data_IF_880218982140
#
_entry.id   IF_880218982140
#
_cell.length_a   1.000
_cell.length_b   1.000
_cell.length_c   1.000
_cell.angle_alpha   90.00
_cell.angle_beta   90.00
_cell.angle_gamma   90.00
#
_symmetry.space_group_name_H-M   'P 1'
#
loop_
_entity.id
_entity.type
_entity.pdbx_description
1 polymer ?
#
# COMPACT_ATOMS: atom_id res chain seq x y z
N UNK A 1 -3.26 -18.04 -15.83
CA UNK A 1 -3.75 -16.87 -15.06
C UNK A 1 -1.87 -16.24 -15.06
N UNK A 2 -2.40 -14.70 -15.14
CA UNK A 2 -0.89 -13.63 -14.77
C UNK A 2 -1.17 -13.82 -13.25
N UNK A 3 0.38 -14.27 -12.66
CA UNK A 3 0.64 -14.34 -11.54
C UNK A 3 0.60 -12.71 -10.75
N UNK A 4 0.35 -12.35 -9.29
CA UNK A 4 0.16 -11.50 -8.97
C UNK A 4 1.36 -11.55 -7.92
N UNK A 5 2.10 -10.53 -7.73
CA UNK A 5 2.90 -9.72 -6.63
C UNK A 5 2.58 -8.39 -6.17
N UNK A 6 2.59 -8.37 -5.07
CA UNK A 6 2.28 -6.97 -3.76
C UNK A 6 3.50 -6.47 -3.70
N UNK A 7 3.72 -5.22 -3.87
CA UNK A 7 4.59 -4.33 -2.89
C UNK A 7 4.06 -3.18 -1.98
N UNK A 8 4.86 -3.67 -0.99
CA UNK A 8 4.64 -2.52 0.03
C UNK A 8 5.97 -1.70 0.41
N UNK A 9 5.20 -0.50 0.15
CA UNK A 9 6.52 0.76 0.61
C UNK A 9 6.21 0.68 1.77
N UNK A 10 7.33 0.73 2.84
CA UNK A 10 7.66 0.66 4.34
C UNK A 10 8.57 1.58 4.73
N UNK A 11 9.64 2.10 3.99
CA UNK A 11 10.64 2.77 4.54
C UNK A 11 10.21 4.62 4.70
N UNK A 12 9.22 4.54 4.84
CA UNK A 12 8.74 6.16 4.85
C UNK A 12 8.76 6.05 6.80
N UNK A 13 9.23 7.68 7.11
CA UNK A 13 8.93 7.71 8.91
C UNK A 13 7.72 8.13 9.44
N UNK A 14 6.70 8.22 8.12
CA UNK A 14 5.13 8.59 8.74
C UNK A 14 4.91 9.67 9.53
N UNK A 15 5.83 11.12 9.12
CA UNK A 15 6.14 12.18 10.21
C UNK A 15 4.85 12.89 9.98
N UNK A 16 3.73 12.86 9.34
CA UNK A 16 2.81 13.87 9.00
C UNK A 16 1.31 13.70 10.44
N UNK A 17 1.98 12.43 11.07
CA UNK A 17 0.76 11.82 12.31
C UNK A 17 1.77 12.22 13.95
N UNK A 18 2.64 13.05 13.70
CA UNK A 18 3.71 13.26 15.04
C UNK A 18 4.25 12.27 15.66
N UNK A 19 4.97 12.26 16.43
CA UNK A 19 5.47 11.01 17.30
C UNK A 19 6.54 10.09 16.80
N UNK A 20 7.72 9.69 18.20
CA UNK A 20 8.64 9.08 17.44
C UNK A 20 8.12 7.61 16.70
N UNK A 21 7.68 7.29 16.62
CA UNK A 21 7.04 5.84 16.23
C UNK A 21 6.50 6.10 14.72
N UNK A 22 7.02 5.69 13.78
CA UNK A 22 6.50 5.30 12.03
C UNK A 22 4.94 5.01 12.26
N UNK A 23 3.97 5.31 11.66
CA UNK A 23 2.64 4.77 11.28
C UNK A 23 2.74 3.10 11.19
N UNK A 24 3.37 2.34 10.55
CA UNK A 24 3.09 1.46 9.73
C UNK A 24 3.53 0.74 11.61
N UNK A 25 4.19 0.90 12.49
CA UNK A 25 4.36 0.43 13.82
C UNK A 25 3.67 0.81 15.04
N UNK A 26 2.52 1.87 14.49
CA UNK A 26 1.50 2.09 15.49
C UNK A 26 0.43 0.59 16.01
N UNK A 27 -0.10 0.19 16.94
CA UNK A 27 -0.35 -0.62 16.96
C UNK A 27 -1.94 -0.49 17.39
N UNK A 28 -2.74 -1.40 16.52
CA UNK A 28 -4.09 -1.46 16.13
C UNK A 28 -4.95 -2.50 17.16
N UNK A 29 -5.54 -2.95 17.65
CA UNK A 29 -6.30 -4.20 18.57
C UNK A 29 -5.09 -5.63 18.54
N UNK A 30 -4.40 -5.09 19.29
CA UNK A 30 -2.77 -5.40 19.55
C UNK A 30 -1.91 -5.99 18.92
N UNK A 31 -1.83 -5.45 17.67
CA UNK A 31 -0.67 -5.57 16.66
C UNK A 31 -0.45 -3.90 15.54
N UNK A 32 1.23 -4.40 15.45
CA UNK A 32 0.99 -3.16 14.14
C UNK A 32 0.36 -3.08 12.70
N UNK A 33 -0.15 -1.69 12.14
CA UNK A 33 -0.63 -1.81 11.46
C UNK A 33 -0.20 -2.28 10.35
N UNK A 34 1.31 -2.79 9.77
CA UNK A 34 1.79 -3.21 8.79
C UNK A 34 1.22 -4.71 9.17
N UNK A 35 1.36 -5.18 10.44
CA UNK A 35 0.95 -6.52 10.50
C UNK A 35 -0.31 -7.20 9.62
N UNK A 36 -1.29 -6.40 10.43
CA UNK A 36 -2.70 -6.28 9.72
C UNK A 36 -2.85 -6.57 8.24
N UNK A 37 -1.86 -5.08 8.06
CA UNK A 37 -2.40 -5.47 6.07
C UNK A 37 -1.16 -6.66 5.42
N UNK A 38 -0.28 -6.73 6.06
CA UNK A 38 0.77 -7.87 5.50
C UNK A 38 -0.50 -9.29 5.65
N UNK A 39 -0.57 -9.70 6.53
CA UNK A 39 -1.76 -10.47 7.15
C UNK A 39 -2.74 -10.39 6.61
N UNK A 40 -3.65 -9.38 5.92
CA UNK A 40 -4.81 -9.16 4.96
C UNK A 40 -4.44 -9.62 3.86
N UNK A 41 -3.24 -9.20 3.06
CA UNK A 41 -2.68 -9.70 2.06
C UNK A 41 -2.61 -11.12 1.86
N UNK A 42 -1.54 -11.49 2.65
CA UNK A 42 -1.11 -13.01 2.75
C UNK A 42 -2.47 -13.97 2.74
N UNK A 43 -4.08 -13.80 3.18
CA UNK A 43 -5.11 -14.44 3.09
C UNK A 43 -5.34 -14.53 1.99
N UNK A 44 -4.65 -13.82 0.80
CA UNK A 44 -5.08 -13.78 -0.38
C UNK A 44 -4.42 -15.04 -0.78
N UNK A 45 -5.13 -15.85 -2.24
CA UNK A 45 -4.19 -16.80 -2.95
C UNK A 45 -4.05 -16.36 -3.82
N UNK A 46 -4.80 -15.06 -4.43
CA UNK A 46 -4.58 -14.81 -5.40
C UNK A 46 -2.71 -13.95 -5.94
N UNK A 47 -2.44 -13.23 -4.78
CA UNK A 47 -1.02 -13.67 -4.22
C UNK A 47 -0.07 -14.16 -4.04
N UNK A 48 1.16 -14.03 -4.90
CA UNK A 48 2.04 -14.98 -5.08
C UNK A 48 2.82 -14.32 -4.07
N UNK A 49 3.43 -13.64 -4.09
CA UNK A 49 4.02 -13.08 -2.61
C UNK A 49 4.22 -11.62 -2.54
N UNK A 50 4.58 -11.07 -1.61
CA UNK A 50 4.98 -9.50 -1.10
C UNK A 50 6.16 -9.38 -0.77
N UNK A 51 6.90 -8.00 -1.41
CA UNK A 51 8.05 -7.42 -1.13
C UNK A 51 7.40 -6.53 -0.73
N UNK A 52 8.22 -6.28 0.53
CA UNK A 52 8.17 -4.62 1.48
C UNK A 52 9.91 -4.59 1.44
N UNK A 53 9.55 -3.17 1.08
CA UNK A 53 10.91 -2.25 0.58
C UNK A 53 10.93 -1.41 2.23
N UNK A 54 11.51 -1.37 2.48
CA UNK A 54 11.58 -1.04 4.12
C UNK A 54 12.76 0.27 4.55
N UNK A 55 13.04 0.84 5.19
CA UNK A 55 14.42 1.59 6.03
C UNK A 55 15.65 0.73 6.09
N UNK A 56 16.71 1.03 5.75
CA UNK A 56 17.79 0.53 6.14
C UNK A 56 18.20 0.24 7.24
N UNK A 57 17.76 1.47 8.30
CA UNK A 57 17.92 1.95 9.99
C UNK A 57 16.65 1.02 10.74
N UNK A 58 15.75 0.58 9.88
CA UNK A 58 14.62 0.26 10.82
C UNK A 58 14.57 -1.14 11.91
N UNK A 59 14.85 -0.56 13.13
CA UNK A 59 15.22 -1.59 14.35
C UNK A 59 13.87 -2.35 14.14
N UNK A 60 12.56 -2.06 14.18
CA UNK A 60 11.02 -2.50 14.52
C UNK A 60 10.84 -3.55 13.44
N UNK A 61 11.59 -4.02 12.31
CA UNK A 61 11.08 -4.87 11.54
C UNK A 61 11.06 -6.45 12.28
N UNK A 62 11.51 -7.03 13.45
CA UNK A 62 11.19 -8.08 14.27
C UNK A 62 9.95 -7.97 14.95
N UNK A 63 9.13 -6.82 15.33
CA UNK A 63 8.03 -6.35 16.02
C UNK A 63 7.00 -7.57 15.04
N UNK A 64 7.39 -7.54 13.66
CA UNK A 64 6.45 -7.60 12.29
C UNK A 64 6.27 -9.45 12.00
N UNK A 65 5.69 -10.00 12.62
CA UNK A 65 5.90 -11.53 12.61
C UNK A 65 5.40 -12.34 11.18
N UNK A 66 4.97 -11.37 10.37
CA UNK A 66 4.52 -12.15 9.15
C UNK A 66 5.71 -11.49 7.67
N UNK A 67 6.74 -10.48 8.55
CA UNK A 67 7.96 -10.71 7.78
C UNK A 67 8.71 -11.97 7.41
N UNK A 68 8.51 -12.83 8.51
CA UNK A 68 9.15 -13.83 8.60
C UNK A 68 8.12 -15.38 7.70
N UNK A 69 7.26 -14.78 6.72
CA UNK A 69 6.46 -15.58 6.21
C UNK A 69 7.12 -16.23 5.17
N UNK A 70 7.31 -17.07 4.43
CA UNK A 70 7.39 -17.98 3.46
C UNK A 70 7.42 -17.34 2.04
N UNK A 71 5.91 -16.55 1.50
CA UNK A 71 5.64 -15.84 0.95
C UNK A 71 6.21 -14.08 0.53
N UNK A 72 6.49 -14.02 2.16
CA UNK A 72 7.42 -12.23 2.19
C UNK A 72 8.74 -12.09 2.39
N UNK A 73 9.04 -10.80 1.17
CA UNK A 73 10.33 -10.72 1.15
C UNK A 73 11.09 -9.37 1.61
N UNK A 74 12.29 -8.93 1.77
CA UNK A 74 12.49 -7.38 1.73
C UNK A 74 13.10 -7.07 0.87
N UNK A 75 12.74 -5.62 0.53
CA UNK A 75 14.15 -4.66 -0.04
C UNK A 75 14.36 -3.81 0.75
N UNK A 76 15.48 -2.61 0.01
CA UNK A 76 15.75 -1.83 0.49
C UNK A 76 15.03 -0.56 0.28
N UNK A 77 14.18 0.25 0.77
CA UNK A 77 12.99 1.29 0.45
C UNK A 77 13.89 2.26 0.17
N UNK A 78 13.54 3.38 -0.78
CA UNK A 78 14.11 4.61 -1.03
C UNK A 78 13.56 5.62 -0.13
N UNK A 79 14.16 7.48 -0.82
CA UNK A 79 14.18 7.94 -0.02
C UNK A 79 12.58 8.63 -0.18
N UNK A 80 11.91 7.93 -1.41
CA UNK A 80 10.46 8.83 -1.48
C UNK A 80 9.72 7.27 -1.73
N UNK A 81 8.52 7.28 -1.50
CA UNK A 81 7.58 6.43 -2.12
C UNK A 81 7.40 5.37 -3.39
N UNK A 82 7.75 6.71 -4.52
CA UNK A 82 8.28 5.92 -5.19
C UNK A 82 9.41 5.43 -5.52
N UNK A 83 9.86 5.69 -5.01
CA UNK A 83 11.75 4.84 -4.88
C UNK A 83 11.57 3.44 -4.12
N UNK A 84 10.88 3.74 -3.32
CA UNK A 84 10.26 2.04 -2.54
C UNK A 84 9.43 1.51 -3.77
N UNK A 85 8.36 1.59 -4.24
CA UNK A 85 7.97 0.82 -5.23
C UNK A 85 8.73 0.28 -6.49
N UNK A 86 9.89 1.39 -6.48
CA UNK A 86 10.98 1.16 -7.50
C UNK A 86 11.18 -0.01 -6.92
N UNK A 87 11.93 0.12 -5.70
CA UNK A 87 13.16 -1.08 -5.31
C UNK A 87 12.34 -2.39 -5.26
N UNK A 88 11.13 -2.29 -4.54
CA UNK A 88 10.23 -3.50 -4.88
C UNK A 88 9.78 -4.19 -6.55
N UNK A 89 9.67 -3.11 -7.47
CA UNK A 89 9.59 -4.09 -8.46
C UNK A 89 10.96 -4.40 -9.25
N UNK A 90 12.28 -3.75 -8.80
CA UNK A 90 13.79 -4.03 -9.41
C UNK A 90 13.73 -5.27 -8.73
N UNK A 91 13.37 -5.71 -7.29
CA UNK A 91 13.19 -6.94 -6.53
C UNK A 91 12.53 -8.33 -7.46
N UNK A 92 11.52 -8.03 -7.94
CA UNK A 92 10.84 -8.93 -8.69
C UNK A 92 11.54 -9.08 -10.02
N UNK A 93 11.99 -8.20 -10.63
CA UNK A 93 12.23 -8.49 -12.01
C UNK A 93 13.40 -9.74 -11.94
N UNK A 94 14.22 -9.66 -10.92
CA UNK A 94 15.04 -11.12 -10.95
C UNK A 94 14.88 -12.52 -10.21
N UNK A 95 13.26 -12.02 -10.28
CA UNK A 95 13.00 -13.65 -9.56
C UNK A 95 11.30 -13.84 -10.68
N UNK A 96 11.02 -13.00 -11.66
CA UNK A 96 9.43 -13.39 -12.16
C UNK A 96 9.89 -13.59 -13.19
N UNK A 97 9.12 -14.17 -14.38
CA UNK A 97 9.03 -13.85 -15.73
C UNK A 97 8.20 -12.64 -16.40
N UNK A 98 8.59 -12.38 -17.22
CA UNK A 98 7.87 -11.22 -17.62
C UNK A 98 6.12 -10.96 -17.73
N UNK A 99 5.20 -10.38 -17.59
CA UNK A 99 3.96 -9.88 -17.54
C UNK A 99 3.04 -10.28 -16.41
N UNK A 100 3.95 -10.42 -15.55
CA UNK A 100 3.30 -10.75 -14.15
C UNK A 100 2.91 -8.78 -13.36
N UNK A 101 1.63 -9.20 -12.84
CA UNK A 101 0.88 -8.14 -12.02
C UNK A 101 1.62 -7.56 -10.85
N UNK A 102 1.90 -6.39 -10.56
CA UNK A 102 2.24 -5.56 -9.08
C UNK A 102 0.82 -4.77 -8.85
N UNK A 103 0.36 -5.15 -7.22
CA UNK A 103 -0.20 -4.89 -6.38
C UNK A 103 0.44 -3.30 -5.73
N UNK A 104 0.52 -2.59 -5.65
CA UNK A 104 1.19 -1.66 -4.82
C UNK A 104 -0.06 -0.96 -3.50
N UNK A 105 0.35 -1.44 -2.41
CA UNK A 105 -1.02 -1.13 -1.54
C UNK A 105 0.43 -0.65 0.05
N UNK A 106 0.00 0.41 0.63
CA UNK A 106 0.70 1.21 1.80
C UNK A 106 0.77 0.09 3.31
N UNK A 107 1.95 0.29 3.38
CA UNK A 107 2.25 -0.41 5.11
C UNK A 107 1.43 -0.04 5.99
N UNK A 108 0.78 0.86 6.26
CA UNK A 108 -0.11 1.32 7.50
C UNK A 108 -1.73 1.60 6.60
N UNK A 109 -1.97 0.79 5.94
CA UNK A 109 -3.74 0.63 5.81
C UNK A 109 -4.17 -0.11 5.83
N UNK A 110 -4.60 -1.11 6.91
CA UNK A 110 -4.96 -2.43 7.05
C UNK A 110 -6.28 -2.69 6.66
N UNK A 111 -7.30 -1.80 6.72
CA UNK A 111 -8.52 -2.27 6.22
C UNK A 111 -8.59 -2.69 4.44
N UNK A 112 -7.86 -3.33 4.29
CA UNK A 112 -7.80 -4.12 2.89
C UNK A 112 -8.69 -5.24 3.33
N UNK A 113 -10.05 -5.32 2.46
CA UNK A 113 -10.90 -6.66 2.96
C UNK A 113 -10.09 -7.70 1.75
N UNK A 114 -10.29 -9.13 1.90
CA UNK A 114 -10.18 -9.97 0.96
C UNK A 114 -11.04 -9.90 -0.25
N UNK A 115 -12.53 -9.62 0.33
CA UNK A 115 -13.59 -9.34 -0.90
C UNK A 115 -13.32 -8.21 -1.80
N UNK A 116 -12.90 -7.21 -1.00
CA UNK A 116 -12.50 -6.28 -1.94
C UNK A 116 -11.30 -6.18 -2.81
N UNK A 117 -10.19 -6.89 -2.09
CA UNK A 117 -8.98 -7.41 -2.97
C UNK A 117 -9.10 -8.30 -4.07
N UNK A 118 -10.24 -9.16 -3.66
CA UNK A 118 -10.81 -10.10 -4.79
C UNK A 118 -11.17 -9.37 -5.58
N UNK A 119 -12.48 -8.39 -5.39
CA UNK A 119 -13.00 -7.42 -6.50
C UNK A 119 -12.21 -7.02 -7.04
N UNK A 120 -11.17 -6.18 -6.90
CA UNK A 120 -9.79 -5.27 -7.39
C UNK A 120 -9.42 -6.61 -8.40
N UNK A 121 -8.83 -7.46 -8.08
CA UNK A 121 -7.77 -8.46 -8.92
C UNK A 121 -8.69 -8.82 -9.96
N UNK A 122 -9.98 -9.05 -9.78
CA UNK A 122 -11.03 -9.43 -11.10
C UNK A 122 -11.19 -8.80 -12.36
N UNK A 123 -11.88 -7.57 -11.96
CA UNK A 123 -11.84 -6.26 -12.28
C UNK A 123 -10.76 -6.45 -13.55
N UNK A 124 -9.39 -5.81 -12.97
CA UNK A 124 -7.91 -5.66 -13.37
C UNK A 124 -7.54 -6.82 -14.37
N UNK A 125 -8.36 -8.52 -14.35
CA UNK A 125 -8.16 -9.65 -14.80
C UNK A 125 -8.82 -8.89 -16.06
N UNK A 126 -10.44 -8.71 -16.17
CA UNK A 126 -11.10 -8.57 -16.79
C UNK A 126 -10.99 -7.51 -18.10
N UNK A 127 -10.32 -6.17 -17.68
CA UNK A 127 -9.84 -4.93 -18.22
C UNK A 127 -8.87 -5.20 -18.88
N UNK A 128 -7.93 -6.19 -18.52
CA UNK A 128 -6.35 -6.26 -18.63
C UNK A 128 -5.42 -4.83 -18.82
N UNK A 129 -5.76 -4.19 -17.70
CA UNK A 129 -5.68 -2.60 -17.38
C UNK A 129 -5.19 -2.41 -16.01
N UNK A 130 -4.56 -1.38 -15.78
CA UNK A 130 -4.28 -1.27 -13.77
C UNK A 130 -5.55 -0.53 -13.69
N UNK A 131 -6.19 -0.78 -12.19
CA UNK A 131 -7.00 -0.50 -11.76
C UNK A 131 -6.81 -0.38 -10.24
N UNK A 132 -7.48 0.77 -9.52
CA UNK A 132 -7.52 1.26 -8.09
C UNK A 132 -8.74 1.22 -8.21
N UNK A 133 -9.09 0.81 -6.43
CA UNK A 133 -9.94 0.92 -5.44
C UNK A 133 -9.98 3.00 -4.83
N UNK A 134 -11.42 2.58 -4.97
CA UNK A 134 -11.59 4.06 -4.94
C UNK A 134 -13.27 4.05 -4.42
N UNK A 135 -13.48 5.38 -3.74
CA UNK A 135 -14.85 5.68 -3.47
C UNK A 135 -15.43 7.11 -3.32
N UNK A 136 -16.62 7.38 -4.12
CA UNK A 136 -16.90 8.93 -4.69
C UNK A 136 -16.69 9.67 -3.19
N UNK A 137 -16.42 10.80 -3.42
CA UNK A 137 -16.54 12.15 -2.36
C UNK A 137 -17.51 12.69 -1.59
N UNK A 138 -17.63 11.77 -0.45
CA UNK A 138 -19.09 12.54 0.17
C UNK A 138 -18.36 13.77 1.50
N UNK A 139 -17.57 14.18 1.47
CA UNK A 139 -17.08 15.48 1.74
C UNK A 139 -17.44 16.52 1.09
N UNK A 140 -17.75 17.93 1.25
CA UNK A 140 -18.01 19.65 0.52
C UNK A 140 -16.68 19.64 0.71
N UNK A 141 -16.00 19.77 -0.37
CA UNK A 141 -14.40 20.12 -0.83
C UNK A 141 -14.80 21.63 -1.09
N UNK A 142 -13.71 22.63 -0.73
CA UNK A 142 -12.97 23.70 -0.35
C UNK A 142 -11.63 23.92 -1.07
N UNK A 143 -11.60 24.72 -2.68
CA UNK A 143 -10.32 25.42 -3.18
C UNK A 143 -10.01 26.11 -2.41
N UNK A 144 -8.73 26.98 -1.50
CA UNK A 144 -8.31 27.59 -1.04
C UNK A 144 -7.54 28.00 -2.02
N UNK A 145 -6.88 29.29 -1.33
CA UNK A 145 -5.53 29.78 -2.51
C UNK A 145 -4.27 29.51 -1.28
N UNK A 146 -3.08 30.03 -1.68
CA UNK A 146 -2.18 30.63 -1.10
C UNK A 146 -2.05 30.67 0.62
N UNK A 147 -3.06 31.93 0.71
CA UNK A 147 -3.59 32.17 2.15
C UNK A 147 -4.55 31.19 3.53
N UNK A 148 -4.76 30.04 2.40
CA UNK A 148 -5.77 29.85 3.37
C UNK A 148 -7.13 29.99 2.81
N UNK A 149 -7.49 31.10 2.38
CA UNK A 149 -8.86 31.35 1.90
C UNK A 149 -9.32 30.95 0.94
N UNK A 150 -10.54 30.40 1.60
CA UNK A 150 -11.74 29.84 0.25
C UNK A 150 -12.05 30.71 -0.73
N UNK A 151 -11.38 30.32 -1.99
CA UNK A 151 -12.11 30.70 -3.45
C UNK A 151 -13.31 30.00 -3.94
N UNK A 152 -13.37 28.85 -3.83
CA UNK A 152 -15.13 28.00 -4.49
C UNK A 152 -15.06 27.00 -3.45
N UNK A 153 -16.12 26.27 -3.96
CA UNK A 153 -16.51 24.83 -3.64
C UNK A 153 -16.23 23.87 -4.61
N UNK A 154 -15.77 22.93 -4.82
CA UNK A 154 -15.17 22.10 -5.93
C UNK A 154 -16.38 20.99 -5.88
N UNK A 155 -16.94 21.14 -7.14
CA UNK A 155 -17.56 19.57 -7.32
C UNK A 155 -17.34 18.64 -7.40
N UNK A 156 -17.70 18.00 -6.41
CA UNK A 156 -17.36 16.48 -5.67
C UNK A 156 -17.87 15.60 -6.92
N UNK A 157 -19.04 15.78 -7.42
CA UNK A 157 -19.89 14.70 -8.28
C UNK A 157 -18.75 13.75 -9.11
N UNK A 158 -17.49 14.12 -9.58
CA UNK A 158 -16.71 13.79 -10.78
C UNK A 158 -15.30 13.48 -9.76
N UNK A 159 -14.76 13.43 -8.42
CA UNK A 159 -14.42 13.17 -7.35
C UNK A 159 -13.78 11.98 -6.93
N UNK A 160 -13.26 10.97 -6.88
CA UNK A 160 -13.25 9.85 -5.82
C UNK A 160 -12.13 9.62 -5.53
N UNK A 161 -12.17 9.41 -4.09
CA UNK A 161 -10.90 9.43 -3.54
C UNK A 161 -10.29 7.79 -3.51
N UNK A 162 -9.08 7.70 -3.50
CA UNK A 162 -8.35 6.24 -4.11
C UNK A 162 -8.07 5.95 -2.69
N UNK A 163 -8.02 4.83 -2.32
CA UNK A 163 -8.23 3.57 -1.43
C UNK A 163 -6.80 3.12 -1.44
#
# INVERSE_FOLDING_TARGET
MKRLWAIMPAAGAGRRLGGDTPKQYREVAGAPLMEHTLSAMLQSRDICGVVVAMDSADRRADTIASLSHERVQTTLGGVTRAHSVLAGLDALKEQVAEGVWSLVHDAARPCLTVDALAALIDRARVLGEGVILAEPVADTLKQVNGQGEIEKTVDRSILWRAQ
#
